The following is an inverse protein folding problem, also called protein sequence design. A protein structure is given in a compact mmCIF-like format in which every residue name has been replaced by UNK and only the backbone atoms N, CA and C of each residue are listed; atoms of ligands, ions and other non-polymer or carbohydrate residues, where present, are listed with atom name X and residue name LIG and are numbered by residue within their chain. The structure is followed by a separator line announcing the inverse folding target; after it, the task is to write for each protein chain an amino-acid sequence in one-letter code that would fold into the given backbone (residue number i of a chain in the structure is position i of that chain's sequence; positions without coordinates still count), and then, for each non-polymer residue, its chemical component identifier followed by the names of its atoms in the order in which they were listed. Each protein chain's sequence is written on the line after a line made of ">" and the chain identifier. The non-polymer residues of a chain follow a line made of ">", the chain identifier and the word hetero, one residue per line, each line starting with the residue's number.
data_IF_916543430889
#
_entry.id   IF_916543430889
#
_cell.length_a   1.000
_cell.length_b   1.000
_cell.length_c   1.000
_cell.angle_alpha   90.00
_cell.angle_beta   90.00
_cell.angle_gamma   90.00
#
_symmetry.space_group_name_H-M   'P 1'
#
loop_
_entity.id
_entity.type
_entity.pdbx_description
1 polymer ?
#
# COMPACT_ATOMS: atom_id res chain seq x y z
N UNK A 1 -6.70 27.11 -6.13
CA UNK A 1 -5.84 26.50 -6.52
C UNK A 1 -5.87 25.23 -5.39
N UNK A 2 -6.13 23.86 -5.51
CA UNK A 2 -6.64 22.92 -4.57
C UNK A 2 -5.73 22.42 -4.02
N UNK A 3 -5.33 22.29 -2.97
CA UNK A 3 -4.50 22.11 -1.78
C UNK A 3 -4.13 20.51 -1.83
N UNK A 4 -5.26 20.01 -2.30
CA UNK A 4 -5.08 18.36 -2.71
C UNK A 4 -4.19 17.89 -4.16
N UNK A 5 -3.88 18.81 -4.86
CA UNK A 5 -3.00 18.20 -6.02
C UNK A 5 -1.42 18.68 -5.87
N UNK A 6 -1.40 18.86 -4.68
CA UNK A 6 0.24 19.18 -4.21
C UNK A 6 0.70 18.14 -3.19
N UNK A 7 0.04 17.58 -2.14
CA UNK A 7 0.31 16.56 -1.84
C UNK A 7 0.38 15.21 -2.51
N UNK A 8 -0.31 15.00 -3.39
CA UNK A 8 -0.21 13.66 -4.30
C UNK A 8 1.10 13.82 -5.81
N UNK A 9 1.91 15.49 -5.84
CA UNK A 9 2.66 15.08 -6.58
C UNK A 9 4.18 15.20 -5.85
N UNK A 10 4.61 14.92 -5.25
CA UNK A 10 6.10 15.29 -4.10
C UNK A 10 6.42 13.95 -3.28
N UNK A 11 6.46 12.95 -3.95
CA UNK A 11 7.48 11.78 -3.34
C UNK A 11 9.17 12.52 -4.12
N UNK A 12 9.18 13.63 -3.42
CA UNK A 12 10.53 14.19 -3.93
C UNK A 12 11.51 13.88 -2.81
N UNK A 13 11.86 12.90 -2.39
CA UNK A 13 13.03 11.74 -1.56
C UNK A 13 13.06 10.64 -2.09
N UNK A 14 12.32 10.07 -3.41
CA UNK A 14 12.53 8.42 -3.61
C UNK A 14 13.78 9.05 -4.68
N UNK A 15 14.56 9.78 -5.04
CA UNK A 15 15.18 10.31 -6.01
C UNK A 15 16.76 9.19 -5.61
N UNK A 16 17.47 9.09 -4.87
CA UNK A 16 18.42 8.26 -4.33
C UNK A 16 18.11 6.93 -4.17
N UNK A 17 17.39 6.04 -3.95
CA UNK A 17 16.38 4.69 -3.72
C UNK A 17 16.08 4.17 -5.44
N UNK A 18 16.04 5.57 -6.17
CA UNK A 18 15.62 4.69 -8.11
C UNK A 18 16.78 4.75 -8.05
N UNK A 19 18.13 5.44 -7.89
CA UNK A 19 19.51 5.33 -8.82
C UNK A 19 19.78 4.02 -8.73
N UNK A 20 20.33 3.28 -7.00
CA UNK A 20 20.77 2.19 -6.75
C UNK A 20 19.90 1.15 -7.17
N UNK A 21 18.88 1.60 -6.72
CA UNK A 21 17.70 -0.05 -7.23
C UNK A 21 17.83 -0.03 -8.72
N UNK A 22 18.16 0.83 -9.74
CA UNK A 22 18.03 0.99 -11.58
C UNK A 22 19.60 0.44 -11.68
N UNK A 23 20.69 0.84 -10.91
CA UNK A 23 21.47 0.40 -11.45
C UNK A 23 21.79 -1.57 -11.41
N UNK A 24 21.10 -1.64 -9.84
CA UNK A 24 21.11 -3.21 -9.59
C UNK A 24 20.29 -4.10 -10.83
N UNK A 25 19.28 -3.45 -10.86
CA UNK A 25 18.50 -4.00 -12.32
C UNK A 25 19.51 -4.10 -13.62
N UNK A 26 20.17 -3.54 -13.71
CA UNK A 26 20.66 -3.55 -15.23
C UNK A 26 21.85 -4.51 -15.11
N UNK A 27 22.52 -4.65 -14.18
CA UNK A 27 23.53 -5.56 -13.90
C UNK A 27 22.80 -7.17 -14.15
N UNK A 28 21.61 -7.28 -13.62
CA UNK A 28 21.38 -8.83 -13.57
C UNK A 28 21.47 -9.63 -14.72
N UNK A 29 21.41 -10.56 -14.71
CA UNK A 29 21.62 -11.79 -15.73
C UNK A 29 20.16 -11.81 -16.23
N UNK A 30 19.77 -12.65 -17.71
CA UNK A 30 18.47 -13.04 -17.84
C UNK A 30 17.68 -13.64 -17.26
N UNK A 31 18.50 -15.09 -16.83
CA UNK A 31 17.46 -15.65 -15.39
C UNK A 31 17.16 -15.00 -14.16
N UNK A 32 18.24 -13.97 -13.50
CA UNK A 32 17.42 -13.04 -12.36
C UNK A 32 16.67 -12.11 -12.62
N UNK A 33 17.03 -11.46 -14.18
CA UNK A 33 15.30 -10.43 -14.41
C UNK A 33 14.30 -11.28 -14.60
N UNK A 34 14.22 -12.76 -15.33
CA UNK A 34 12.78 -13.53 -15.68
C UNK A 34 12.51 -13.32 -13.50
N UNK A 35 13.17 -14.21 -13.06
CA UNK A 35 12.92 -14.41 -11.70
C UNK A 35 12.69 -13.37 -10.62
N UNK A 36 13.17 -12.19 -11.17
CA UNK A 36 12.62 -10.48 -10.50
C UNK A 36 10.82 -10.34 -11.23
N UNK A 37 10.76 -10.59 -12.86
CA UNK A 37 9.11 -10.13 -12.96
C UNK A 37 8.20 -11.35 -11.93
N UNK A 38 8.65 -12.69 -11.88
CA UNK A 38 7.54 -13.46 -11.69
C UNK A 38 7.71 -13.37 -10.10
N UNK A 39 9.00 -12.90 -9.54
CA UNK A 39 8.66 -11.77 -7.72
C UNK A 39 7.38 -11.31 -7.95
N UNK A 40 7.70 -10.25 -8.94
CA UNK A 40 7.10 -8.98 -8.55
C UNK A 40 5.79 -9.63 -9.21
N UNK A 41 5.31 -10.03 -10.03
CA UNK A 41 4.13 -10.07 -10.54
C UNK A 41 2.94 -11.26 -9.83
N UNK A 42 3.76 -11.94 -9.33
CA UNK A 42 3.14 -12.63 -7.82
C UNK A 42 2.61 -11.68 -6.87
N UNK A 43 3.56 -11.54 -6.34
CA UNK A 43 3.68 -9.99 -5.21
C UNK A 43 2.71 -9.35 -5.54
N UNK A 44 2.43 -8.67 -6.96
CA UNK A 44 1.04 -7.89 -7.05
C UNK A 44 0.10 -8.78 -6.65
N UNK A 45 -0.42 -9.92 -6.75
CA UNK A 45 -1.45 -10.50 -6.01
C UNK A 45 -2.06 -10.13 -4.84
N UNK A 46 -0.52 -10.59 -4.29
CA UNK A 46 -0.31 -10.78 -2.48
C UNK A 46 -0.61 -9.22 -2.19
N UNK A 47 -0.27 -8.46 -2.88
CA UNK A 47 -0.61 -7.01 -2.81
C UNK A 47 -2.06 -5.98 -2.54
N UNK A 48 -2.36 -6.98 -3.91
CA UNK A 48 -3.82 -6.54 -4.03
C UNK A 48 -4.93 -7.60 -3.11
N UNK A 49 -4.79 -8.37 -2.64
CA UNK A 49 -4.89 -9.19 -1.37
C UNK A 49 -5.22 -8.41 -0.33
N UNK A 50 -3.59 -7.81 0.18
CA UNK A 50 -3.99 -7.04 1.29
C UNK A 50 -5.00 -6.12 1.19
N UNK A 51 -4.74 -5.19 -0.08
CA UNK A 51 -5.35 -3.64 0.01
C UNK A 51 -7.03 -4.44 -0.07
N UNK A 52 -7.63 -5.68 -0.71
CA UNK A 52 -8.77 -5.88 0.06
C UNK A 52 -9.10 -6.33 1.36
N UNK A 53 -8.06 -6.93 1.96
CA UNK A 53 -8.11 -7.32 3.81
C UNK A 53 -8.17 -5.54 4.51
N UNK A 54 -7.25 -4.97 3.88
CA UNK A 54 -7.53 -4.07 4.78
C UNK A 54 -8.22 -3.25 4.32
N UNK A 55 -9.01 -2.84 3.00
CA UNK A 55 -10.61 -2.07 3.01
C UNK A 55 -11.55 -2.44 3.62
N UNK A 56 -11.57 -3.87 3.20
CA UNK A 56 -12.41 -4.56 4.26
C UNK A 56 -12.69 -3.73 5.65
N UNK A 57 -11.51 -4.16 6.30
CA UNK A 57 -11.30 -3.94 7.88
C UNK A 57 -12.12 -2.59 8.00
N UNK A 58 -11.43 -1.39 7.24
CA UNK A 58 -11.69 0.02 7.27
C UNK A 58 -13.41 0.18 7.12
N UNK A 59 -13.71 -0.50 5.94
CA UNK A 59 -15.28 -0.32 5.93
C UNK A 59 -15.93 -1.18 6.99
N UNK A 60 -15.90 -2.22 7.22
CA UNK A 60 -16.50 -2.74 8.63
C UNK A 60 -16.30 -1.43 9.85
N UNK A 61 -15.02 -0.96 10.25
CA UNK A 61 -14.88 0.11 11.09
C UNK A 61 -16.13 0.89 11.00
N UNK A 62 -15.63 1.70 9.96
CA UNK A 62 -16.65 2.94 9.32
C UNK A 62 -17.95 2.60 9.89
N UNK A 63 -18.75 1.32 9.12
CA UNK A 63 -19.83 0.78 9.85
C UNK A 63 -20.41 0.89 11.13
N UNK A 64 -19.34 0.42 11.88
CA UNK A 64 -20.34 0.38 13.36
C UNK A 64 -19.58 1.77 14.46
N UNK A 65 -18.31 2.58 13.43
CA UNK A 65 -18.07 3.16 14.50
C UNK A 65 -18.96 4.81 14.16
N UNK A 66 -19.67 5.06 12.31
CA UNK A 66 -20.01 6.20 11.85
C UNK A 66 -18.31 7.04 11.33
N UNK A 67 -17.38 6.71 11.31
CA UNK A 67 -16.56 7.51 11.09
C UNK A 67 -15.35 6.66 10.52
N UNK A 68 -14.42 7.04 9.99
CA UNK A 68 -13.15 6.25 9.59
C UNK A 68 -12.35 5.94 10.50
N UNK A 69 -10.85 4.94 10.70
CA UNK A 69 -9.77 5.38 11.52
C UNK A 69 -9.27 6.69 11.71
N UNK A 70 -8.79 7.52 12.67
CA UNK A 70 -8.62 8.64 13.18
C UNK A 70 -8.99 10.00 12.23
N UNK A 71 -10.42 9.99 11.74
CA UNK A 71 -11.45 10.98 11.23
C UNK A 71 -11.46 11.91 12.10
N UNK A 72 -10.75 13.52 11.53
CA UNK A 72 -11.05 14.49 12.21
C UNK A 72 -10.51 14.76 13.11
N UNK A 73 -9.24 13.57 13.82
CA UNK A 73 -8.61 13.69 14.84
C UNK A 73 -6.92 14.77 14.81
N UNK A 74 -6.57 15.42 13.08
CA UNK A 74 -5.77 16.18 13.11
C UNK A 74 -6.76 17.25 12.36
N UNK A 75 -5.84 18.48 11.95
CA UNK A 75 -5.98 19.54 11.80
C UNK A 75 -4.89 19.60 10.04
N UNK A 76 -4.09 18.04 10.09
CA UNK A 76 -3.39 17.52 8.82
C UNK A 76 -3.83 16.67 8.67
N UNK A 77 -3.92 16.54 7.73
CA UNK A 77 -3.74 14.76 7.07
C UNK A 77 -3.03 13.99 7.79
N UNK A 78 -3.70 12.83 8.10
CA UNK A 78 -3.08 11.64 9.08
C UNK A 78 -2.08 10.35 8.05
N UNK A 79 -1.10 9.90 8.22
CA UNK A 79 -0.69 9.11 7.45
C UNK A 79 -0.08 8.13 8.04
N UNK A 80 -0.32 6.59 7.97
CA UNK A 80 0.47 5.45 8.20
C UNK A 80 0.61 4.62 6.93
N UNK A 81 1.90 4.58 7.28
CA UNK A 81 3.14 3.52 6.56
C UNK A 81 2.91 2.18 7.22
N UNK A 82 2.20 1.48 6.28
CA UNK A 82 1.55 0.06 7.02
C UNK A 82 2.81 -0.83 6.46
N UNK A 83 4.19 -0.91 7.09
CA UNK A 83 5.17 -1.30 7.40
C UNK A 83 5.33 -2.23 7.94
N UNK A 84 6.28 -3.27 8.26
CA UNK A 84 7.28 -4.18 9.09
C UNK A 84 8.53 -2.92 9.84
N UNK A 85 8.85 -3.13 10.54
CA UNK A 85 10.06 -2.23 11.97
C UNK A 85 11.25 -2.63 10.86
N UNK A 86 11.40 -3.64 10.00
CA UNK A 86 12.73 -3.60 8.50
C UNK A 86 11.96 -2.70 7.24
N UNK A 87 10.83 -2.67 7.20
CA UNK A 87 10.70 -2.07 5.94
C UNK A 87 10.83 -0.74 6.10
N UNK A 88 10.22 -0.22 7.22
CA UNK A 88 10.36 1.23 7.70
C UNK A 88 11.68 1.70 8.44
N UNK A 89 12.71 0.57 8.02
CA UNK A 89 13.97 1.18 8.75
C UNK A 89 14.63 1.54 7.31
N UNK A 90 13.92 1.51 5.81
CA UNK A 90 14.52 1.64 4.72
C UNK A 90 14.09 3.26 3.96
N UNK A 91 13.36 3.99 4.74
CA UNK A 91 12.83 5.23 4.69
C UNK A 91 12.69 6.22 5.66
N UNK A 92 13.47 5.71 6.81
CA UNK A 92 13.59 6.57 7.80
C UNK A 92 14.22 7.92 7.71
N UNK A 93 13.60 9.09 7.76
CA UNK A 93 14.01 10.12 7.51
C UNK A 93 12.82 10.66 6.33
N UNK A 94 12.61 9.86 5.53
CA UNK A 94 11.75 10.46 4.91
C UNK A 94 10.12 10.91 5.20
N UNK A 95 10.07 12.31 5.05
CA UNK A 95 8.20 12.75 6.07
C UNK A 95 7.81 13.05 4.42
N UNK A 96 6.62 13.27 4.53
CA UNK A 96 5.35 13.39 3.53
C UNK A 96 6.07 14.49 3.34
N UNK A 97 5.76 15.72 1.98
CA UNK A 97 6.01 16.45 1.44
C UNK A 97 5.11 17.87 1.90
N UNK A 98 4.41 17.56 2.76
CA UNK A 98 3.81 18.51 3.07
C UNK A 98 3.33 18.11 4.47
N UNK A 99 2.81 19.35 5.62
CA UNK A 99 2.23 19.17 6.57
C UNK A 99 1.43 17.75 7.23
N UNK A 100 1.91 16.75 7.67
CA UNK A 100 1.23 15.60 8.14
C UNK A 100 1.30 15.01 9.80
N UNK A 101 0.26 14.53 10.22
CA UNK A 101 0.22 14.28 11.24
C UNK A 101 0.51 12.58 11.18
N UNK A 102 1.44 12.12 11.40
CA UNK A 102 2.08 10.69 11.68
C UNK A 102 1.98 9.84 12.31
N UNK A 103 1.05 8.55 12.57
CA UNK A 103 0.57 7.75 13.01
C UNK A 103 1.63 5.84 12.46
N UNK A 104 1.70 5.80 13.70
CA UNK A 104 2.75 4.58 13.64
C UNK A 104 1.49 3.10 13.18
N UNK A 105 2.04 2.21 12.59
CA UNK A 105 1.89 0.94 12.14
C UNK A 105 0.90 0.05 13.47
N UNK A 106 1.31 0.68 14.27
CA UNK A 106 0.98 0.14 15.75
C UNK A 106 -0.56 0.92 16.30
N UNK A 107 -0.02 2.27 15.93
CA UNK A 107 -1.36 3.28 16.14
C UNK A 107 -2.35 2.60 15.47
N UNK A 108 -2.71 2.57 14.23
CA UNK A 108 -3.66 2.28 13.45
C UNK A 108 -3.68 0.58 13.70
N UNK A 109 -3.27 -0.03 14.06
CA UNK A 109 -4.09 -1.56 14.32
C UNK A 109 -4.29 -1.23 15.64
N UNK A 110 -4.22 -0.34 16.84
CA UNK A 110 -4.82 -0.32 17.84
C UNK A 110 -6.19 0.47 17.85
N UNK A 111 -6.08 1.30 16.48
CA UNK A 111 -7.26 2.21 16.14
C UNK A 111 -8.28 1.24 16.06
N UNK A 112 -8.09 0.21 14.98
CA UNK A 112 -8.71 -0.73 13.99
C UNK A 112 -9.09 -1.83 14.83
N UNK A 113 -8.69 -2.37 15.84
CA UNK A 113 -8.93 -3.70 16.85
C UNK A 113 -10.20 -2.78 18.14
N UNK A 114 -9.94 -1.38 18.42
CA UNK A 114 -9.97 -0.61 19.22
C UNK A 114 -12.17 -0.25 18.74
N UNK A 115 -12.17 0.01 17.95
CA UNK A 115 -13.24 0.18 16.80
C UNK A 115 -14.09 -1.19 16.57
N UNK A 116 -13.25 -1.96 15.49
CA UNK A 116 -13.74 -3.47 15.35
C UNK A 116 -14.25 -4.54 16.61
N UNK A 117 -13.54 -4.25 17.45
CA UNK A 117 -13.84 -4.37 19.28
C UNK A 117 -13.09 -6.78 18.98
N UNK A 118 -12.28 -6.82 17.88
CA UNK A 118 -11.78 -7.75 18.10
C UNK A 118 -10.31 -7.51 17.61
N UNK A 119 -9.10 -8.73 17.89
CA UNK A 119 -8.04 -8.74 16.79
C UNK A 119 -7.71 -8.56 14.87
N UNK A 120 -7.51 -8.50 14.60
CA UNK A 120 -6.79 -8.05 13.33
C UNK A 120 -5.69 -9.00 13.21
N UNK A 121 -5.17 -9.58 11.70
CA UNK A 121 -4.04 -10.02 11.07
C UNK A 121 -3.44 -8.62 10.63
N UNK A 122 -2.07 -8.23 10.34
CA UNK A 122 -1.25 -7.36 10.02
C UNK A 122 -0.72 -8.33 8.57
N UNK A 123 -1.22 -7.28 7.66
CA UNK A 123 -0.40 -7.86 6.53
C UNK A 123 0.41 -6.69 5.97
N UNK A 124 1.94 -7.62 5.17
CA UNK A 124 2.28 -6.14 4.80
C UNK A 124 2.88 -6.42 3.56
N UNK A 125 3.72 -5.50 2.81
CA UNK A 125 4.32 -5.82 1.56
C UNK A 125 5.53 -6.83 0.98
N UNK A 126 5.48 -7.63 0.54
CA UNK A 126 5.85 -9.43 0.32
C UNK A 126 7.97 -8.76 -0.15
N UNK A 127 7.93 -7.89 -0.27
CA UNK A 127 9.62 -7.17 -0.57
C UNK A 127 9.86 -6.74 0.83
N UNK A 128 11.05 -7.05 1.12
CA UNK A 128 12.44 -6.68 1.98
C UNK A 128 12.54 -5.55 1.74
N UNK A 129 13.30 -5.18 0.83
CA UNK A 129 13.70 -4.22 0.32
C UNK A 129 13.10 -3.18 -0.78
N UNK A 130 13.36 -1.88 -0.48
CA UNK A 130 12.56 -1.49 -2.31
C UNK A 130 13.39 -1.72 -3.09
N UNK A 131 12.84 -1.76 -4.37
CA UNK A 131 12.92 -2.12 -5.67
C UNK A 131 12.57 -1.34 -6.70
N UNK A 132 12.86 0.20 -6.82
CA UNK A 132 12.14 0.97 -7.49
C UNK A 132 10.78 1.52 -7.49
N UNK A 133 10.36 1.03 -6.44
CA UNK A 133 9.11 1.42 -6.30
C UNK A 133 9.02 1.25 -3.90
N UNK A 134 8.07 2.07 -3.36
CA UNK A 134 7.93 1.19 -1.80
C UNK A 134 7.61 -0.17 -1.44
N UNK A 135 8.33 -0.34 -0.20
CA UNK A 135 7.72 -1.69 -0.32
C UNK A 135 6.98 -1.32 1.20
N UNK A 136 6.06 -0.65 1.48
CA UNK A 136 5.38 -0.05 2.03
C UNK A 136 4.20 -0.68 1.73
N UNK A 137 2.69 -0.53 2.47
CA UNK A 137 1.16 0.30 2.01
C UNK A 137 0.55 1.76 2.47
N UNK A 138 0.29 2.69 2.01
CA UNK A 138 -0.41 3.81 2.24
C UNK A 138 -1.41 4.02 2.42
N UNK A 139 -1.75 4.16 3.86
CA UNK A 139 -3.28 4.76 4.77
C UNK A 139 -3.09 6.26 5.14
N UNK A 140 -4.02 7.20 4.62
CA UNK A 140 -4.38 8.37 4.39
C UNK A 140 -5.43 8.93 4.77
N UNK A 141 -5.48 9.34 5.81
CA UNK A 141 -6.79 10.86 5.71
C UNK A 141 -6.78 12.12 6.55
N UNK A 142 -7.81 12.42 5.57
CA UNK A 142 -7.96 14.27 5.86
C UNK A 142 -9.47 14.52 6.17
N UNK A 143 -9.49 14.77 7.57
CA UNK A 143 -11.30 15.03 7.78
C UNK A 143 -11.91 14.03 7.44
N UNK A 144 -12.12 13.47 6.54
CA UNK A 144 -13.05 12.34 6.46
C UNK A 144 -12.92 10.96 5.40
N UNK A 145 -12.03 11.87 4.40
CA UNK A 145 -11.66 11.67 2.44
C UNK A 145 -10.56 10.64 3.50
N UNK A 146 -10.46 9.25 3.34
CA UNK A 146 -9.54 8.64 3.74
C UNK A 146 -9.12 7.65 1.86
N UNK A 147 -7.75 7.38 2.01
CA UNK A 147 -6.75 7.01 0.80
C UNK A 147 -6.41 5.94 1.22
N UNK A 148 -6.50 4.59 0.61
CA UNK A 148 -5.60 3.13 0.75
C UNK A 148 -5.06 2.80 -0.31
N UNK A 149 -3.40 2.80 -0.16
CA UNK A 149 -2.55 2.42 -1.55
C UNK A 149 -1.85 1.18 -1.42
N UNK A 150 -1.47 0.43 -2.59
CA UNK A 150 -0.33 -0.29 -2.63
C UNK A 150 0.39 -0.30 -3.96
N UNK A 151 1.34 -0.68 -3.95
CA UNK A 151 2.35 -0.29 -5.25
C UNK A 151 2.99 -1.52 -5.67
N UNK A 152 2.50 -1.09 -7.67
CA UNK A 152 2.35 -2.60 -8.07
C UNK A 152 3.33 -2.69 -9.04
N UNK A 153 3.76 -3.66 -9.28
CA UNK A 153 4.51 -3.60 -10.43
C UNK A 153 4.37 -3.47 -12.07
N UNK A 154 2.90 -4.54 -12.18
CA UNK A 154 2.19 -4.55 -13.45
C UNK A 154 1.56 -3.67 -13.67
N UNK A 155 1.52 -3.35 -14.83
CA UNK A 155 0.54 -2.26 -15.53
C UNK A 155 -0.68 -2.57 -15.51
N UNK A 156 -1.22 -2.79 -14.45
CA UNK A 156 -2.84 -3.02 -14.76
C UNK A 156 -3.80 -1.83 -15.12
N UNK A 157 -4.95 -2.30 -15.52
CA UNK A 157 -5.72 -0.92 -16.56
C UNK A 157 -6.56 -0.41 -15.03
N UNK A 158 -6.50 -0.67 -14.54
CA UNK A 158 -7.11 -0.40 -12.82
C UNK A 158 -5.95 0.42 -11.95
N UNK A 159 -5.02 0.18 -12.34
CA UNK A 159 -3.79 1.22 -11.76
C UNK A 159 -3.52 2.64 -12.24
N UNK A 160 -2.86 3.07 -11.62
CA UNK A 160 -2.22 4.17 -12.25
C UNK A 160 -1.19 4.47 -12.36
N UNK A 161 -0.04 4.71 -13.65
CA UNK A 161 0.80 4.53 -13.61
C UNK A 161 1.69 5.37 -13.18
N UNK A 162 3.11 5.62 -12.15
CA UNK A 162 3.67 6.35 -11.33
C UNK A 162 5.31 6.43 -12.03
N UNK A 163 6.22 5.23 -12.68
CA UNK A 163 6.79 5.04 -13.55
C UNK A 163 7.43 3.62 -14.07
N UNK A 164 8.35 3.68 -14.72
CA UNK A 164 8.99 1.74 -14.81
C UNK A 164 8.70 1.32 -14.52
N UNK A 165 7.91 0.17 -14.42
CA UNK A 165 7.73 -0.73 -13.43
C UNK A 165 7.14 -0.39 -12.03
N UNK A 166 6.54 0.29 -11.74
CA UNK A 166 5.88 1.27 -10.52
C UNK A 166 4.61 1.85 -11.38
N UNK A 167 3.39 0.77 -10.60
CA UNK A 167 1.99 1.08 -10.65
C UNK A 167 1.71 1.23 -9.01
N UNK A 168 -0.05 2.22 -9.35
CA UNK A 168 -0.29 2.36 -7.52
C UNK A 168 -1.66 2.68 -8.02
N UNK A 169 -2.20 1.21 -7.02
CA UNK A 169 -3.67 0.93 -6.74
C UNK A 169 -4.60 1.73 -5.49
N UNK A 170 -5.02 2.25 -5.78
CA UNK A 170 -5.85 2.97 -4.64
C UNK A 170 -7.49 2.86 -4.55
N UNK A 171 -7.72 2.60 -3.32
CA UNK A 171 -8.55 2.87 -3.00
C UNK A 171 -9.36 3.95 -1.90
N UNK A 172 -10.44 4.98 -2.35
CA UNK A 172 -10.81 5.92 -1.30
C UNK A 172 -12.43 5.94 -1.25
N UNK A 173 -13.32 6.77 -0.55
CA UNK A 173 -14.32 7.30 -0.18
C UNK A 173 -14.50 8.55 -0.72
N UNK A 174 -13.62 8.89 -1.65
CA UNK A 174 -13.74 9.83 -2.78
C UNK A 174 -13.16 9.52 -3.98
N UNK A 175 -13.90 9.10 -5.08
CA UNK A 175 -13.74 8.70 -6.22
C UNK A 175 -12.84 10.05 -7.26
N UNK A 176 -11.84 9.47 -7.71
CA UNK A 176 -10.81 10.73 -8.97
C UNK A 176 -10.31 9.58 -9.90
N UNK A 177 -11.65 9.49 -10.95
CA UNK A 177 -11.26 9.34 -12.75
C UNK A 177 -9.63 9.08 -13.01
N UNK A 178 -9.24 10.56 -13.18
CA UNK A 178 -7.94 10.97 -13.62
C UNK A 178 -7.08 10.37 -13.10
N UNK A 179 -6.97 10.11 -11.26
CA UNK A 179 -6.27 9.65 -11.38
C UNK A 179 -6.19 8.09 -10.53
N UNK A 180 -7.78 6.91 -10.97
CA UNK A 180 -8.10 5.51 -10.95
C UNK A 180 -8.08 5.25 -9.63
N UNK A 181 -8.29 6.26 -8.58
CA UNK A 181 -8.92 6.40 -7.57
C UNK A 181 -10.43 5.43 -7.69
N UNK A 182 -11.07 4.76 -6.80
CA UNK A 182 -12.35 4.18 -6.77
C UNK A 182 -12.79 3.51 -5.33
N UNK A 183 -13.79 3.29 -5.35
CA UNK A 183 -14.11 2.42 -3.72
C UNK A 183 -13.57 1.43 -3.83
N UNK A 184 -14.15 0.67 -2.49
CA UNK A 184 -13.41 -0.87 -2.23
C UNK A 184 -14.31 -2.02 -3.31
N UNK A 185 -15.76 -1.22 -3.35
CA UNK A 185 -16.81 -1.79 -4.01
C UNK A 185 -17.02 -1.84 -5.69
N UNK A 186 -15.93 -0.67 -5.91
CA UNK A 186 -16.23 -0.44 -8.02
C UNK A 186 -14.83 -1.30 -7.78
N UNK A 187 -13.68 -1.19 -7.00
CA UNK A 187 -12.53 -2.33 -8.02
C UNK A 187 -12.89 -3.40 -7.78
N UNK A 188 -14.29 -4.24 -6.63
CA UNK A 188 -13.51 -5.35 -6.42
C UNK A 188 -14.98 -6.10 -7.43
N UNK A 189 -16.03 -4.82 -8.30
CA UNK A 189 -16.45 -4.89 -9.43
C UNK A 189 -15.76 -5.01 -10.53
N UNK A 190 -14.65 -4.36 -10.86
CA UNK A 190 -13.94 -4.36 -12.16
C UNK A 190 -13.14 -6.12 -12.78
N UNK A 191 -13.94 -6.29 -13.76
CA UNK A 191 -13.27 -6.96 -14.92
C UNK A 191 -11.95 -7.00 -14.75
N UNK A 192 -11.24 -6.48 -14.91
CA UNK A 192 -9.74 -6.43 -14.89
C UNK A 192 -8.90 -7.13 -13.78
N UNK A 193 -9.66 -6.04 -12.30
CA UNK A 193 -9.44 -6.64 -11.18
C UNK A 193 -9.91 -7.96 -10.55
N UNK A 194 -10.88 -8.39 -11.04
CA UNK A 194 -11.25 -9.77 -10.90
C UNK A 194 -10.63 -10.94 -11.64
N UNK A 195 -10.17 -10.72 -12.76
CA UNK A 195 -9.00 -11.04 -13.71
C UNK A 195 -7.67 -11.41 -12.67
N UNK A 196 -7.40 -10.52 -12.34
CA UNK A 196 -5.53 -10.00 -12.11
C UNK A 196 -6.18 -11.21 -10.86
N UNK A 197 -6.76 -11.23 -9.87
CA UNK A 197 -7.17 -11.90 -8.52
C UNK A 197 -7.27 -13.21 -8.27
N UNK A 198 -8.14 -13.88 -9.41
CA UNK A 198 -7.76 -15.55 -10.57
C UNK A 198 -6.55 -15.53 -10.52
N UNK A 199 -5.33 -15.18 -10.74
CA UNK A 199 -4.52 -15.82 -11.51
C UNK A 199 -3.67 -16.64 -10.45
N UNK A 200 -3.60 -17.82 -10.68
CA UNK A 200 -2.47 -18.31 -9.46
C UNK A 200 -1.46 -17.90 -9.46
N UNK A 201 -1.02 -18.11 -7.77
CA UNK A 201 0.02 -17.42 -7.27
C UNK A 201 1.37 -19.10 -7.56
N UNK A 202 2.36 -18.53 -8.57
CA UNK A 202 3.21 -19.59 -8.20
C UNK A 202 4.26 -19.17 -6.93
N UNK A 203 4.57 -20.46 -6.31
CA UNK A 203 5.27 -20.66 -5.32
C UNK A 203 4.45 -20.12 -3.72
N UNK A 204 3.11 -20.08 -4.04
CA UNK A 204 2.48 -19.47 -2.94
C UNK A 204 3.20 -19.77 -1.54
N UNK A 205 3.31 -21.17 -1.50
CA UNK A 205 4.00 -21.27 0.26
C UNK A 205 4.83 -20.66 0.60
N UNK A 206 5.94 -19.74 -0.53
CA UNK A 206 7.08 -19.20 -0.13
C UNK A 206 6.54 -17.57 0.42
N UNK A 207 5.41 -16.79 -0.49
CA UNK A 207 4.36 -16.20 0.18
C UNK A 207 3.87 -16.44 1.49
N UNK A 208 3.03 -17.25 1.66
CA UNK A 208 2.68 -17.57 2.93
C UNK A 208 3.50 -17.88 4.08
N UNK A 209 4.50 -18.31 3.42
CA UNK A 209 6.01 -18.37 5.06
C UNK A 209 6.54 -16.96 5.07
N UNK A 210 6.58 -16.10 4.53
CA UNK A 210 6.82 -14.57 4.36
C UNK A 210 6.08 -13.94 5.20
N UNK A 211 4.42 -14.01 5.15
CA UNK A 211 3.86 -13.69 5.42
C UNK A 211 3.94 -14.21 7.09
N UNK A 212 3.70 -15.27 7.02
CA UNK A 212 3.62 -15.82 8.92
C UNK A 212 4.76 -14.85 9.70
N UNK A 213 6.21 -15.00 8.67
CA UNK A 213 7.18 -14.52 9.72
C UNK A 213 7.08 -13.52 10.34
N UNK A 214 5.91 -12.28 9.57
CA UNK A 214 5.97 -10.99 9.49
C UNK A 214 4.65 -10.77 10.74
N UNK A 215 3.33 -11.24 10.74
CA UNK A 215 3.08 -11.76 11.40
C UNK A 215 2.97 -10.82 12.95
N UNK A 216 1.72 -9.62 12.55
CA UNK A 216 1.86 -8.83 13.75
C UNK A 216 2.90 -8.21 14.15
N UNK A 217 4.40 -8.12 13.35
CA UNK A 217 5.49 -7.40 13.73
C UNK A 217 5.32 -6.68 14.79
N UNK A 218 4.25 -5.90 14.61
CA UNK A 218 4.16 -4.28 15.10
C UNK A 218 3.27 -4.17 16.43
N UNK A 219 2.69 -5.41 16.97
CA UNK A 219 1.93 -5.53 18.21
C UNK A 219 2.54 -6.08 19.57
N UNK A 220 4.11 -6.19 19.07
CA UNK A 220 4.84 -6.58 20.09
C UNK A 220 5.52 -5.67 20.98
#
# INVERSE_FOLDING_TARGET
>A
MNKFILAILLSLNLFNINAIAQNAQKAMTDAQKSAYVDFQTNADIIRLNHLVYWGKLIDEYRQKMGYYPFANQSKHPIYVEIATPLQQSFFNGNKPPAPATIKSMKDFVQELEKGLGRTIDEYYDPQYAPDGKPNFYIYMIDGQDYHLAVHNFSPFSFARHIDVNYHKVEISNIKNRTLNITTLQELLNNNAFKKAMNKPIDKIGFFNQREQKNLHSTKE
#
